data_IF_276621681082
#
_entry.id   IF_276621681082
#
_cell.length_a   1.000
_cell.length_b   1.000
_cell.length_c   1.000
_cell.angle_alpha   90.00
_cell.angle_beta   90.00
_cell.angle_gamma   90.00
#
_symmetry.space_group_name_H-M   'P 1'
#
loop_
_entity.id
_entity.type
_entity.pdbx_description
1 polymer ?
#
# COMPACT_ATOMS: atom_id res chain seq x y z
N UNK A 1 4.77 12.06 -5.33
CA UNK A 1 4.50 11.17 -6.46
C UNK A 1 5.77 10.10 -6.64
N UNK A 2 7.24 10.30 -6.75
CA UNK A 2 8.19 9.11 -6.88
C UNK A 2 8.13 8.57 -5.10
N UNK A 3 7.71 9.51 -4.29
CA UNK A 3 8.03 8.30 -2.73
C UNK A 3 6.51 7.46 -2.92
N UNK A 4 5.57 8.24 -3.35
CA UNK A 4 4.42 7.18 -3.72
C UNK A 4 4.35 6.00 -4.24
N UNK A 5 4.99 5.50 -5.54
CA UNK A 5 4.72 4.87 -6.65
C UNK A 5 5.81 3.65 -5.56
N UNK A 6 7.14 4.28 -5.11
CA UNK A 6 8.21 3.41 -3.99
C UNK A 6 7.46 3.01 -2.85
N UNK A 7 6.59 3.85 -2.05
CA UNK A 7 5.75 2.94 -1.16
C UNK A 7 5.07 1.68 -1.33
N UNK A 8 4.05 2.41 -2.45
CA UNK A 8 3.53 1.11 -3.25
C UNK A 8 4.11 0.31 -3.32
N UNK A 9 5.00 0.41 -4.18
CA UNK A 9 5.82 -0.70 -4.67
C UNK A 9 6.26 -2.25 -3.16
N UNK A 10 6.88 -1.74 -2.26
CA UNK A 10 7.47 -2.10 -1.09
C UNK A 10 6.34 -2.56 -0.26
N UNK A 11 5.23 -1.48 -0.57
CA UNK A 11 3.90 -2.75 0.13
C UNK A 11 3.41 -3.24 -0.16
N UNK A 12 3.26 -3.41 -1.95
CA UNK A 12 2.75 -4.65 -2.78
C UNK A 12 3.74 -5.42 -2.46
N UNK A 13 4.85 -5.58 -2.35
CA UNK A 13 5.56 -6.92 -2.25
C UNK A 13 5.63 -7.86 -0.89
N UNK A 14 5.02 -6.62 0.19
CA UNK A 14 5.15 -7.61 1.43
C UNK A 14 3.89 -8.08 1.50
N UNK A 15 2.63 -7.23 0.93
CA UNK A 15 1.14 -7.79 0.67
C UNK A 15 1.24 -9.30 -0.19
N UNK A 16 2.15 -9.25 -1.39
CA UNK A 16 2.09 -10.55 -1.81
C UNK A 16 2.75 -11.95 -0.94
N UNK A 17 3.98 -11.05 0.17
CA UNK A 17 4.77 -12.32 0.65
C UNK A 17 3.86 -12.85 2.03
N UNK A 18 2.86 -12.15 2.17
CA UNK A 18 1.94 -11.95 3.69
C UNK A 18 0.69 -12.87 2.63
N UNK A 19 0.00 -12.68 1.83
CA UNK A 19 -0.68 -13.44 1.17
C UNK A 19 -0.29 -14.82 1.54
N UNK A 20 1.16 -14.53 0.52
CA UNK A 20 1.33 -16.59 0.28
C UNK A 20 1.78 -17.12 1.73
N UNK A 21 2.12 -16.11 2.58
CA UNK A 21 2.76 -17.03 4.04
C UNK A 21 0.92 -17.32 4.65
N UNK A 22 0.06 -16.42 4.85
CA UNK A 22 -1.22 -17.00 5.06
C UNK A 22 -1.54 -18.41 4.40
N UNK A 23 -1.24 -18.63 3.44
CA UNK A 23 -1.41 -19.62 2.77
C UNK A 23 -1.29 -20.80 2.93
N UNK A 24 0.34 -20.66 3.23
CA UNK A 24 1.13 -21.97 3.20
C UNK A 24 0.90 -22.31 5.32
N UNK A 25 0.37 -21.15 5.62
CA UNK A 25 0.14 -21.97 6.86
C UNK A 25 -1.42 -22.18 7.28
N UNK A 26 -1.66 -22.67 6.39
CA UNK A 26 -3.40 -22.62 6.26
C UNK A 26 -4.60 -21.70 6.87
N UNK A 27 -4.34 -20.81 6.75
CA UNK A 27 -5.19 -19.54 7.68
C UNK A 27 -5.76 -19.08 6.47
N UNK A 28 -5.97 -19.46 4.77
CA UNK A 28 -6.37 -18.90 4.32
C UNK A 28 -6.70 -20.11 2.60
N UNK A 29 -8.08 -20.15 2.81
CA UNK A 29 -8.58 -20.87 1.76
C UNK A 29 -8.95 -20.33 0.31
N UNK A 30 -8.60 -20.94 -0.76
CA UNK A 30 -8.58 -20.53 -2.23
C UNK A 30 -10.30 -20.59 -2.54
N UNK A 31 -10.70 -19.18 -3.09
CA UNK A 31 -9.78 -18.36 -3.80
C UNK A 31 -9.64 -17.24 -3.20
N UNK A 32 -8.27 -16.93 -2.68
CA UNK A 32 -7.69 -15.96 -2.22
C UNK A 32 -8.49 -14.62 -3.05
N UNK A 33 -9.38 -13.51 -2.54
CA UNK A 33 -9.12 -12.30 -3.29
C UNK A 33 -8.26 -11.19 -3.03
N UNK A 34 -7.95 -10.50 -4.01
CA UNK A 34 -7.02 -9.57 -4.37
C UNK A 34 -7.54 -8.46 -2.94
N UNK A 35 -5.85 -8.53 -1.96
CA UNK A 35 -5.84 -7.55 -1.13
C UNK A 35 -6.02 -5.67 -1.47
N UNK A 36 -7.26 -5.44 -0.76
CA UNK A 36 -6.93 -3.66 -1.18
C UNK A 36 -6.18 -3.36 -0.31
N UNK A 37 -5.60 -2.60 -1.10
CA UNK A 37 -3.93 -1.15 -0.59
C UNK A 37 -4.83 0.16 -0.69
N UNK A 38 -4.53 0.86 0.42
CA UNK A 38 -5.50 2.32 -0.11
C UNK A 38 -3.97 3.06 -0.04
N UNK A 39 -4.34 3.88 -1.17
CA UNK A 39 -3.25 4.85 -1.32
C UNK A 39 -4.24 6.52 -1.72
N UNK A 40 -3.83 7.91 -0.87
CA UNK A 40 -4.16 9.42 -1.15
C UNK A 40 -3.75 10.03 -2.18
N UNK A 41 -3.03 9.57 -2.59
CA UNK A 41 -2.68 9.81 -4.06
C UNK A 41 -3.45 9.50 -5.36
N UNK A 42 -4.37 9.51 -5.71
CA UNK A 42 -5.41 9.74 -6.89
C UNK A 42 -4.14 9.44 -8.62
N UNK A 43 -3.10 10.41 -8.43
CA UNK A 43 -2.26 10.51 -9.52
C UNK A 43 -1.04 9.23 -9.21
N UNK A 44 -0.55 9.00 -8.02
CA UNK A 44 -0.24 7.31 -8.11
C UNK A 44 -1.20 6.45 -8.64
N UNK A 45 -2.09 6.36 -8.37
CA UNK A 45 -2.91 5.07 -8.45
C UNK A 45 -2.95 5.58 -9.90
N UNK A 46 -3.90 6.50 -10.45
CA UNK A 46 -3.95 6.65 -11.93
C UNK A 46 -2.45 6.07 -12.80
N UNK A 47 -1.21 5.77 -12.05
CA UNK A 47 -0.16 6.35 -12.76
C UNK A 47 0.40 4.20 -12.78
N UNK A 48 0.16 3.79 -11.66
CA UNK A 48 0.41 2.65 -10.74
C UNK A 48 -0.68 1.15 -11.93
N UNK A 49 -2.00 1.81 -12.51
CA UNK A 49 -2.86 1.19 -12.90
C UNK A 49 -2.88 1.14 -14.53
N UNK A 50 -1.70 2.42 -14.73
CA UNK A 50 -2.35 2.75 -16.17
C UNK A 50 -1.10 1.86 -17.31
N UNK A 51 -1.90 1.35 -18.20
CA UNK A 51 -1.34 0.30 -19.36
C UNK A 51 0.41 0.89 -19.75
N UNK A 52 0.06 2.39 -20.30
CA UNK A 52 1.29 3.05 -20.76
C UNK A 52 1.82 3.95 -19.43
N UNK A 53 2.91 3.73 -19.30
CA UNK A 53 3.58 4.69 -18.13
C UNK A 53 4.84 5.22 -18.78
N UNK A 54 5.12 6.58 -19.15
CA UNK A 54 6.06 7.67 -19.72
C UNK A 54 6.83 8.04 -18.56
N UNK A 55 7.65 7.32 -18.24
CA UNK A 55 8.83 7.97 -16.81
C UNK A 55 9.89 7.23 -17.41
N UNK A 56 10.85 8.44 -17.89
CA UNK A 56 12.10 7.82 -17.85
C UNK A 56 13.15 7.20 -17.11
N UNK A 57 13.01 7.85 -15.66
CA UNK A 57 13.76 7.35 -15.09
C UNK A 57 13.39 5.39 -14.88
N UNK A 58 14.46 4.85 -15.00
CA UNK A 58 14.57 3.64 -15.26
C UNK A 58 13.73 2.30 -13.44
N UNK A 59 14.56 2.64 -12.70
CA UNK A 59 13.88 3.13 -11.20
C UNK A 59 12.86 3.08 -10.62
N UNK A 60 11.79 3.91 -11.58
CA UNK A 60 10.28 4.17 -11.29
C UNK A 60 9.35 3.43 -12.51
N UNK A 61 10.11 3.10 -13.64
CA UNK A 61 9.40 2.45 -14.52
C UNK A 61 9.45 0.63 -14.21
N UNK A 62 10.52 -0.30 -13.55
CA UNK A 62 10.57 -1.14 -12.50
C UNK A 62 9.43 -1.44 -11.67
N UNK A 63 9.13 -0.34 -10.57
CA UNK A 63 8.46 -0.24 -9.89
C UNK A 63 6.99 0.15 -10.34
N UNK A 64 6.52 0.25 -11.30
CA UNK A 64 5.49 0.68 -12.04
C UNK A 64 5.08 -0.54 -12.78
N UNK A 65 5.96 -1.53 -13.58
CA UNK A 65 5.81 -3.14 -13.93
C UNK A 65 5.99 -3.90 -12.84
N UNK A 66 6.21 -4.19 -11.88
CA UNK A 66 5.97 -4.39 -10.63
C UNK A 66 4.60 -4.92 -9.98
N UNK A 67 4.31 -3.89 -9.79
CA UNK A 67 2.98 -3.43 -9.56
C UNK A 67 1.83 -3.29 -10.09
N UNK A 68 2.32 -3.23 -11.29
CA UNK A 68 0.81 -3.82 -12.34
C UNK A 68 0.71 -5.42 -12.96
N UNK A 69 1.86 -5.86 -12.55
CA UNK A 69 1.51 -7.17 -12.36
C UNK A 69 0.83 -7.74 -11.53
N UNK A 70 1.03 -7.26 -10.28
CA UNK A 70 0.30 -7.30 -8.83
C UNK A 70 -1.22 -7.35 -9.33
N UNK A 71 -1.57 -5.76 -10.21
CA UNK A 71 -3.14 -5.93 -10.23
C UNK A 71 -3.24 -6.79 -11.04
N UNK A 72 -2.81 -6.89 -11.92
CA UNK A 72 -3.02 -7.51 -13.31
C UNK A 72 -3.68 -9.11 -12.82
N UNK A 73 -2.73 -9.38 -12.45
CA UNK A 73 -3.22 -10.95 -11.50
C UNK A 73 -3.97 -11.15 -10.38
N UNK A 74 -4.64 -10.14 -10.02
CA UNK A 74 -5.69 -9.78 -9.15
C UNK A 74 -4.66 -10.30 -7.31
N UNK A 75 -3.55 -10.55 -7.53
CA UNK A 75 -3.08 -9.99 -5.88
C UNK A 75 -3.10 -9.45 -5.15
N UNK A 76 -3.13 -7.97 -5.38
CA UNK A 76 -3.63 -6.76 -5.03
C UNK A 76 -5.08 -5.80 -5.95
N UNK A 77 -5.57 -5.02 -5.11
CA UNK A 77 -6.34 -3.83 -5.89
C UNK A 77 -5.82 -2.74 -5.26
N UNK A 78 -6.18 -1.47 -5.79
CA UNK A 78 -5.33 -0.18 -5.38
C UNK A 78 -6.42 0.19 -5.00
N UNK A 79 -6.99 1.50 -4.33
CA UNK A 79 -8.31 1.94 -3.99
C UNK A 79 -7.64 2.96 -3.34
N UNK A 80 -8.18 4.42 -3.48
CA UNK A 80 -8.39 5.25 -3.13
C UNK A 80 -8.60 5.42 -1.94
N UNK A 81 -7.96 6.11 -0.37
CA UNK A 81 -8.43 6.97 0.58
C UNK A 81 -8.25 8.52 0.46
N UNK A 82 -9.57 9.10 1.12
CA UNK A 82 -9.19 10.53 1.51
C UNK A 82 -7.84 10.00 2.53
N UNK A 83 -7.33 11.32 2.85
CA UNK A 83 -6.06 11.76 3.69
C UNK A 83 -6.50 11.60 4.46
N UNK A 84 -7.60 12.24 5.06
CA UNK A 84 -8.24 12.41 6.88
C UNK A 84 -8.34 10.78 7.51
N UNK A 85 -8.73 10.03 6.42
CA UNK A 85 -8.91 8.63 6.76
C UNK A 85 -7.67 7.61 6.37
N UNK A 86 -6.61 8.10 5.81
CA UNK A 86 -5.27 7.55 5.74
C UNK A 86 -4.68 7.83 7.02
N UNK A 87 -4.67 6.59 8.20
CA UNK A 87 -3.90 6.62 9.45
C UNK A 87 -2.64 6.42 9.12
N UNK A 88 -1.69 6.19 7.80
CA UNK A 88 -0.38 5.58 7.64
C UNK A 88 -0.04 6.93 7.50
N UNK A 89 -0.28 8.18 6.86
CA UNK A 89 0.10 9.13 6.50
C UNK A 89 0.91 9.98 7.64
N UNK A 90 0.56 9.24 8.87
CA UNK A 90 1.69 10.13 10.32
C UNK A 90 2.30 9.28 10.29
N UNK A 91 2.57 7.98 10.29
CA UNK A 91 3.67 7.02 10.61
C UNK A 91 4.89 7.58 9.45
N UNK A 92 4.46 8.42 8.43
CA UNK A 92 5.80 8.59 7.57
C UNK A 92 6.21 10.11 7.93
N UNK A 93 5.16 10.58 8.60
CA UNK A 93 5.53 12.39 9.14
C UNK A 93 6.05 12.82 10.48
N UNK A 94 6.81 13.83 10.68
CA UNK A 94 6.61 14.69 12.06
C UNK A 94 5.56 14.95 12.96
N UNK A 95 5.15 14.45 13.35
CA UNK A 95 3.74 14.09 14.27
C UNK A 95 4.09 15.26 15.18
N UNK A 96 3.23 16.08 15.75
CA UNK A 96 2.81 16.34 17.22
C UNK A 96 2.65 15.46 18.17
N UNK A 97 2.91 15.85 19.47
CA UNK A 97 2.37 15.14 20.41
C UNK A 97 0.73 14.59 20.67
N UNK A 98 0.16 15.28 19.95
CA UNK A 98 -1.47 15.35 20.28
C UNK A 98 -1.49 14.15 18.87
N UNK A 99 -1.36 14.73 17.76
CA UNK A 99 -1.76 13.62 16.78
C UNK A 99 -0.81 12.49 17.13
N UNK A 100 0.55 11.91 17.75
CA UNK A 100 0.59 10.98 17.99
C UNK A 100 -0.39 10.03 18.47
N UNK A 101 -0.60 10.74 19.56
CA UNK A 101 -1.84 10.16 20.90
C UNK A 101 -3.36 9.85 20.12
N UNK A 102 -4.07 10.29 18.87
CA UNK A 102 -4.61 10.21 18.39
C UNK A 102 -4.82 8.79 17.68
N UNK A 103 -3.58 9.18 16.97
CA UNK A 103 -3.28 7.90 15.95
C UNK A 103 -2.77 6.70 16.20
N UNK A 104 -2.19 6.75 17.47
CA UNK A 104 -1.80 5.41 18.80
C UNK A 104 -3.40 4.33 19.18
N UNK A 105 -4.28 5.21 19.06
CA UNK A 105 -5.12 4.71 19.63
C UNK A 105 -6.13 4.17 18.53
N UNK A 106 -6.08 4.97 17.05
CA UNK A 106 -6.84 4.89 15.68
C UNK A 106 -6.26 3.59 15.11
N UNK A 107 -4.84 2.89 15.12
CA UNK A 107 -4.17 1.70 14.99
C UNK A 107 -4.02 0.64 15.74
N UNK A 108 -4.76 0.78 16.97
CA UNK A 108 -4.88 -0.22 17.73
C UNK A 108 -4.03 0.05 18.82
N UNK A 109 -2.62 0.50 19.38
CA UNK A 109 -2.19 0.42 20.23
C UNK A 109 -2.77 1.23 21.87
N UNK A 110 -2.55 0.47 22.48
CA UNK A 110 -2.27 0.52 23.59
C UNK A 110 -1.18 0.95 24.54
N UNK A 111 -1.48 1.91 25.45
CA UNK A 111 -0.12 2.72 26.24
C UNK A 111 0.11 1.24 27.23
N UNK A 112 1.11 0.78 27.44
CA UNK A 112 1.90 -0.24 27.96
C UNK A 112 2.13 0.70 29.27
N UNK A 113 1.15 0.88 30.20
CA UNK A 113 1.23 1.64 31.97
C UNK A 113 2.05 0.21 32.62
#
# INVERSE_FOLDING_TARGET
>A
MEAEIIALDIASSEVKFLKKLLYDVHLLNKPIPPISMHCDSQVAIAKVTSKKFNEKRKHLRIRHKSIRNLITHGVISVNFIRFENNFTDPLIKGLTHQQVLELSRGIGLKSIN
#
